data_IF_861295441456
#
_entry.id   IF_861295441456
#
_cell.length_a   1.000
_cell.length_b   1.000
_cell.length_c   1.000
_cell.angle_alpha   90.00
_cell.angle_beta   90.00
_cell.angle_gamma   90.00
#
_symmetry.space_group_name_H-M   'P 1'
#
loop_
_entity.id
_entity.type
_entity.pdbx_description
1 polymer ?
#
# COMPACT_ATOMS: atom_id res chain seq x y z
N UNK A 1 -2.49 -14.60 -7.45
CA UNK A 1 -2.55 -13.32 -7.67
C UNK A 1 -1.59 -12.34 -8.05
N UNK A 2 -2.07 -11.30 -8.65
CA UNK A 2 -0.64 -10.27 -9.49
C UNK A 2 -1.29 -8.75 -8.76
N UNK A 3 -0.01 -8.18 -7.93
CA UNK A 3 -0.12 -7.05 -7.80
C UNK A 3 -0.62 -5.39 -8.98
N UNK A 4 -1.36 -4.77 -8.57
CA UNK A 4 -1.72 -3.99 -9.41
C UNK A 4 -1.18 -2.74 -9.36
N UNK A 5 -0.38 -2.10 -10.08
CA UNK A 5 0.25 -0.68 -10.39
C UNK A 5 -0.85 -0.30 -10.91
N UNK A 6 -1.36 1.54 -10.15
CA UNK A 6 -2.18 2.24 -10.10
C UNK A 6 -1.03 4.13 -10.64
N UNK A 7 -2.04 4.28 -11.75
CA UNK A 7 -1.86 5.61 -11.92
C UNK A 7 -2.29 7.10 -11.98
N UNK A 8 -3.80 6.63 -11.30
CA UNK A 8 -4.44 7.52 -10.95
C UNK A 8 -5.22 6.63 -9.49
N UNK A 9 -4.99 6.91 -8.27
CA UNK A 9 -5.41 6.33 -7.39
C UNK A 9 -7.05 6.09 -7.35
N UNK A 10 -7.97 6.84 -7.69
CA UNK A 10 -9.34 6.19 -7.96
C UNK A 10 -9.64 4.98 -8.83
N UNK A 11 -8.43 4.60 -9.53
CA UNK A 11 -8.65 3.52 -10.27
C UNK A 11 -8.19 1.93 -9.34
N UNK A 12 -7.79 2.49 -8.03
CA UNK A 12 -7.54 1.27 -7.20
C UNK A 12 -8.34 0.94 -6.51
N UNK A 13 -8.97 -0.47 -6.50
CA UNK A 13 -9.89 -1.67 -6.17
C UNK A 13 -10.65 -0.81 -4.40
N UNK A 14 -11.81 -0.73 -4.69
CA UNK A 14 -12.51 -0.39 -3.29
C UNK A 14 -12.12 -1.05 -2.48
N UNK A 15 -11.99 -0.81 -0.97
CA UNK A 15 -11.50 -1.57 -0.15
C UNK A 15 -12.46 -2.32 0.29
N UNK A 16 -12.60 -3.27 1.02
CA UNK A 16 -13.89 -4.35 1.52
C UNK A 16 -14.79 -3.65 2.63
N UNK A 17 -16.17 -4.29 2.85
CA UNK A 17 -16.80 -3.99 3.58
C UNK A 17 -17.48 -2.23 3.76
N UNK A 18 -17.59 -1.84 2.58
CA UNK A 18 -17.99 -0.24 2.84
C UNK A 18 -16.85 0.82 3.63
N UNK A 19 -15.71 0.13 3.97
CA UNK A 19 -14.74 1.04 4.61
C UNK A 19 -14.26 2.28 3.87
N UNK A 20 -14.14 3.37 4.28
CA UNK A 20 -14.20 4.24 3.69
C UNK A 20 -12.65 4.56 3.27
N UNK A 21 -12.19 5.57 2.35
CA UNK A 21 -10.74 5.83 2.64
C UNK A 21 -10.85 7.27 3.16
N UNK A 22 -11.71 7.55 4.06
CA UNK A 22 -11.73 9.13 4.33
C UNK A 22 -11.26 9.18 5.84
N UNK A 23 -11.34 8.09 6.45
CA UNK A 23 -10.87 7.64 8.10
C UNK A 23 -9.43 7.96 8.39
N UNK A 24 -8.36 7.90 7.76
CA UNK A 24 -7.45 7.84 8.15
C UNK A 24 -6.38 9.25 7.33
N UNK A 25 -7.07 10.77 6.96
CA UNK A 25 -6.57 11.56 6.52
C UNK A 25 -5.32 12.61 6.78
N UNK A 26 -4.77 12.36 7.91
CA UNK A 26 -3.60 12.78 8.20
C UNK A 26 -2.49 11.85 9.05
N UNK A 27 -2.75 10.48 8.92
CA UNK A 27 -1.78 9.47 9.20
C UNK A 27 -0.33 9.27 8.32
N UNK A 28 0.79 9.08 8.37
CA UNK A 28 2.12 8.89 7.54
C UNK A 28 2.15 7.68 8.11
N UNK A 29 2.17 6.45 6.65
CA UNK A 29 2.56 5.43 6.91
C UNK A 29 3.61 4.79 5.81
N UNK A 30 4.81 4.71 6.00
CA UNK A 30 6.09 4.49 5.40
C UNK A 30 5.61 3.24 4.47
N UNK A 31 5.01 1.81 5.08
CA UNK A 31 4.78 1.17 4.72
C UNK A 31 3.27 0.44 4.15
N UNK A 32 2.40 1.43 4.05
CA UNK A 32 1.02 1.70 3.61
C UNK A 32 -0.16 1.26 4.59
N UNK A 33 -1.24 0.91 4.05
CA UNK A 33 -2.69 0.71 5.10
C UNK A 33 -2.94 -1.01 4.23
N UNK A 34 -3.36 -1.56 5.71
CA UNK A 34 -4.29 -2.44 4.79
C UNK A 34 -5.38 -2.95 5.75
N UNK A 35 -6.45 -3.35 5.28
CA UNK A 35 -7.90 -3.45 5.34
C UNK A 35 -7.79 -4.74 6.41
N UNK A 36 -8.47 -4.86 7.81
CA UNK A 36 -8.19 -6.00 8.42
C UNK A 36 -9.51 -6.06 8.83
N UNK A 37 -10.15 -7.43 8.90
CA UNK A 37 -11.25 -7.34 10.06
C UNK A 37 -11.35 -8.02 10.91
N UNK A 38 -12.14 -6.97 12.16
CA UNK A 38 -11.96 -7.64 13.26
C UNK A 38 -13.56 -7.92 13.83
N UNK A 39 -14.07 -8.61 14.39
CA UNK A 39 -14.96 -8.85 14.77
C UNK A 39 -16.65 -8.95 13.69
N UNK A 40 -16.22 -8.80 12.36
CA UNK A 40 -17.10 -8.78 11.47
C UNK A 40 -16.77 -7.21 10.86
N UNK A 41 -15.93 -5.99 11.42
CA UNK A 41 -16.32 -4.57 11.32
C UNK A 41 -14.98 -4.82 10.12
N UNK A 42 -14.79 -4.56 9.39
CA UNK A 42 -12.82 -3.71 8.61
C UNK A 42 -12.60 -2.21 9.40
N UNK A 43 -11.54 -2.09 9.12
CA UNK A 43 -10.66 -1.26 9.72
C UNK A 43 -9.23 -1.27 9.33
N UNK A 44 -9.09 -0.01 8.68
CA UNK A 44 -7.65 0.48 8.65
C UNK A 44 -6.61 0.24 9.29
N UNK A 45 -5.75 -0.49 8.91
CA UNK A 45 -4.50 -0.47 10.20
C UNK A 45 -2.99 0.19 9.26
N UNK A 46 -1.98 0.15 10.06
CA UNK A 46 -0.90 0.52 9.19
C UNK A 46 -0.02 -0.75 8.77
N UNK A 47 0.22 -0.88 7.30
CA UNK A 47 1.41 -2.20 7.58
C UNK A 47 2.48 -2.03 8.01
N UNK A 48 3.22 -3.51 8.02
CA UNK A 48 4.45 -3.44 8.73
C UNK A 48 5.96 -3.57 7.39
N UNK A 49 6.81 -3.41 7.89
CA UNK A 49 7.71 -3.97 6.97
C UNK A 49 8.07 -4.97 6.25
N UNK A 50 7.19 -5.78 6.83
CA UNK A 50 7.30 -7.21 6.67
C UNK A 50 6.25 -7.70 5.43
N UNK A 51 4.99 -6.56 5.59
CA UNK A 51 3.78 -6.78 4.81
C UNK A 51 4.36 -6.16 3.68
N UNK A 52 4.98 -4.82 3.43
CA UNK A 52 5.71 -4.39 2.41
C UNK A 52 6.48 -5.44 1.85
N UNK A 53 7.75 -5.79 2.34
CA UNK A 53 8.51 -6.49 1.18
C UNK A 53 8.19 -7.72 1.32
N UNK A 54 7.00 -8.37 0.95
CA UNK A 54 6.18 -9.42 0.77
C UNK A 54 5.35 -8.82 -0.27
N UNK A 55 4.86 -7.90 -0.68
CA UNK A 55 4.44 -7.18 -1.33
C UNK A 55 5.22 -6.96 -2.23
N UNK A 56 6.14 -6.11 -2.19
CA UNK A 56 6.77 -5.80 -3.16
C UNK A 56 7.99 -7.10 -3.63
N UNK A 57 8.33 -7.90 -3.20
CA UNK A 57 8.69 -8.96 -3.51
C UNK A 57 8.22 -9.85 -4.30
N UNK A 58 6.52 -9.66 -4.24
CA UNK A 58 6.00 -10.57 -5.44
C UNK A 58 5.86 -10.17 -6.82
N UNK A 59 6.02 -8.71 -6.62
CA UNK A 59 5.52 -7.25 -7.60
C UNK A 59 6.85 -7.61 -8.02
N UNK A 60 8.27 -7.52 -7.76
CA UNK A 60 10.03 -7.26 -8.65
C UNK A 60 9.94 -9.01 -8.91
N UNK A 61 9.26 -9.61 -8.46
CA UNK A 61 9.88 -11.13 -8.42
C UNK A 61 11.45 -10.97 -7.48
N UNK A 62 11.53 -10.74 -6.43
CA UNK A 62 12.72 -11.16 -5.78
C UNK A 62 12.42 -11.80 -4.71
N UNK A 63 13.37 -11.95 -3.77
CA UNK A 63 13.10 -12.55 -2.09
C UNK A 63 12.71 -11.17 -1.70
N UNK A 64 11.99 -11.46 -0.45
CA UNK A 64 11.23 -10.46 0.57
C UNK A 64 12.83 -9.51 1.39
N UNK A 65 13.80 -10.38 1.35
CA UNK A 65 15.16 -9.64 1.99
C UNK A 65 16.19 -8.77 1.22
N UNK A 66 15.50 -9.13 -0.20
CA UNK A 66 16.02 -8.47 -1.02
C UNK A 66 15.53 -7.44 -2.06
N UNK A 67 14.47 -6.98 -1.64
CA UNK A 67 13.59 -5.49 -1.38
C UNK A 67 14.38 -4.58 -0.98
N UNK A 68 14.65 -3.66 -1.36
CA UNK A 68 15.00 -2.22 -1.06
C UNK A 68 13.77 -1.28 -0.66
N UNK A 69 14.05 -1.18 0.55
CA UNK A 69 12.82 0.07 1.37
C UNK A 69 13.41 1.21 0.93
N UNK A 70 12.51 1.90 0.40
CA UNK A 70 12.54 3.44 -0.01
C UNK A 70 11.67 4.50 0.56
N UNK A 71 12.14 5.02 2.31
CA UNK A 71 11.22 5.20 2.73
C UNK A 71 10.52 6.97 2.47
N UNK A 72 11.45 7.33 1.16
CA UNK A 72 10.94 8.43 0.72
C UNK A 72 9.80 8.12 -0.30
N UNK A 73 9.05 7.03 -0.07
CA UNK A 73 8.01 6.84 -0.68
C UNK A 73 7.08 6.22 0.13
N UNK A 74 5.88 6.93 0.60
CA UNK A 74 4.89 7.04 1.57
C UNK A 74 3.38 7.03 1.48
N UNK A 75 2.73 6.63 2.49
CA UNK A 75 1.45 6.84 2.36
C UNK A 75 1.06 8.40 3.43
N UNK A 76 0.23 8.87 2.84
CA UNK A 76 -0.67 9.75 3.73
C UNK A 76 -1.94 10.00 3.76
N UNK A 77 -2.86 8.50 3.80
CA UNK A 77 -3.83 8.07 3.75
C UNK A 77 -3.92 6.57 3.05
N UNK A 78 -4.67 6.32 2.72
CA UNK A 78 -4.93 4.52 2.70
C UNK A 78 -4.53 5.17 1.05
N UNK A 79 -5.22 5.96 -0.03
CA UNK A 79 -5.18 5.76 -1.31
C UNK A 79 -4.10 7.23 -2.00
N UNK A 80 -3.70 7.40 -0.89
CA UNK A 80 -2.67 9.02 -1.54
C UNK A 80 -1.35 8.47 -0.97
N UNK A 81 -0.34 8.71 -2.29
CA UNK A 81 1.01 8.16 -1.96
C UNK A 81 1.72 9.74 -2.10
N UNK A 82 2.76 9.95 -1.35
CA UNK A 82 3.83 11.03 -0.96
C UNK A 82 4.59 11.15 -1.07
N UNK A 83 6.03 11.62 -1.56
CA UNK A 83 7.28 11.76 -1.70
C UNK A 83 7.28 11.38 -3.11
N UNK A 84 9.23 11.66 -3.20
CA UNK A 84 9.73 10.87 -4.44
C UNK A 84 10.83 10.21 -4.98
N UNK A 85 10.67 9.46 -5.71
CA UNK A 85 11.66 7.97 -6.39
C UNK A 85 12.93 8.86 -7.15
N UNK A 86 14.27 8.57 -6.80
CA UNK A 86 15.22 9.21 -7.61
C UNK A 86 14.78 9.26 -9.16
N UNK A 87 14.24 7.91 -9.70
CA UNK A 87 14.24 8.27 -11.15
C UNK A 87 12.64 8.38 -11.42
N UNK A 88 11.41 8.57 -10.58
CA UNK A 88 10.51 7.98 -10.82
C UNK A 88 9.33 8.99 -9.48
N UNK A 89 8.06 8.46 -10.02
CA UNK A 89 7.16 9.07 -8.76
C UNK A 89 6.76 7.23 -8.16
N UNK A 90 6.21 8.27 -6.16
CA UNK A 90 5.69 6.82 -5.53
C UNK A 90 4.20 7.16 -6.57
N UNK A 91 3.87 5.57 -6.62
CA UNK A 91 2.57 5.49 -6.77
C UNK A 91 1.89 4.14 -6.18
N UNK A 92 0.91 4.42 -6.20
CA UNK A 92 -0.27 3.47 -5.79
C UNK A 92 -0.02 2.01 -6.18
N UNK A 93 -0.31 1.20 -5.19
CA UNK A 93 -0.04 -0.83 -5.64
C UNK A 93 -1.04 -0.93 -4.23
N UNK A 94 -1.50 -2.60 -4.89
CA UNK A 94 -2.45 -2.97 -4.58
C UNK A 94 -1.93 -4.73 -4.36
N UNK A 95 -2.16 -5.07 -3.19
CA UNK A 95 -2.09 -6.40 -2.84
C UNK A 95 -3.35 -6.95 -2.38
N UNK A 96 -3.80 -7.72 -3.21
CA UNK A 96 -5.61 -8.50 -3.22
C UNK A 96 -5.29 -9.71 -2.32
N UNK A 97 -4.30 -10.68 -2.38
CA UNK A 97 -3.97 -11.58 -1.03
C UNK A 97 -3.88 -10.82 0.37
N UNK A 98 -3.77 -10.06 0.47
CA UNK A 98 -3.72 -8.79 1.98
C UNK A 98 -4.55 -7.82 2.31
N UNK A 99 -5.61 -7.45 1.35
CA UNK A 99 -6.41 -6.29 1.29
C UNK A 99 -5.11 -4.62 1.61
N UNK A 100 -3.62 -4.72 0.78
CA UNK A 100 -3.08 -3.59 1.67
C UNK A 100 -2.51 -3.24 -0.01
N UNK A 101 -2.77 -1.44 0.60
CA UNK A 101 -2.48 -1.09 -0.39
C UNK A 101 -1.46 0.20 0.14
N UNK A 102 -0.07 0.21 -0.74
CA UNK A 102 0.93 0.70 -0.69
C UNK A 102 2.06 1.62 -1.36
N UNK A 103 2.75 2.32 -0.93
CA UNK A 103 3.40 3.02 -2.34
C UNK A 103 4.53 2.57 -2.45
N UNK A 104 5.18 2.67 -3.92
CA UNK A 104 5.95 2.18 -4.29
C UNK A 104 6.90 2.47 -5.45
N UNK A 105 8.14 2.81 -5.87
CA UNK A 105 8.71 3.11 -6.75
C UNK A 105 8.17 2.81 -8.35
N UNK A 106 7.90 3.53 -8.90
CA UNK A 106 7.21 2.75 -10.66
C UNK A 106 7.02 4.35 -11.46
#
# INVERSE_FOLDING_TARGET
>A
MTIETFRDANDAPPPPGGLEFFETKDLISPFGYKAVEIDGTWFWMPGTEEDYRKAESERLRLEPSDVEIRLSCYQTGPKTCGGMCGTGFCRLMFNPAQNFYYCACG
#
